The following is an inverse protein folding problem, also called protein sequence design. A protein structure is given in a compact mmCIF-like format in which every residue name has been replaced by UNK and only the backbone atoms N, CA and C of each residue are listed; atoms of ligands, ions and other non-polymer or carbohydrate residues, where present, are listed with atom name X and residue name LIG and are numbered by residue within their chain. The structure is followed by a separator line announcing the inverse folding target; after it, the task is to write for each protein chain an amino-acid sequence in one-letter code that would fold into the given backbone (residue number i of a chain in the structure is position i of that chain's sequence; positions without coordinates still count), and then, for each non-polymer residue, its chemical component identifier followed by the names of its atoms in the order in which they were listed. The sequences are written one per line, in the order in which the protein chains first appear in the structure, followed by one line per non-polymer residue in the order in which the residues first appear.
data_IF_930488237594
#
_entry.id   IF_930488237594
#
_cell.length_a   1.000
_cell.length_b   1.000
_cell.length_c   1.000
_cell.angle_alpha   90.00
_cell.angle_beta   90.00
_cell.angle_gamma   90.00
#
_symmetry.space_group_name_H-M   'P 1'
#
loop_
_entity.id
_entity.type
_entity.pdbx_description
1 polymer ?
#
# COMPACT_ATOMS: atom_id res chain seq x y z
N UNK A 1 -22.10 24.37 24.78
CA UNK A 1 -21.92 23.65 25.37
C UNK A 1 -20.36 22.58 25.04
N UNK A 2 -19.54 23.38 25.68
CA UNK A 2 -18.29 22.94 25.75
C UNK A 2 -17.50 21.26 26.74
N UNK A 3 -17.28 20.30 25.95
CA UNK A 3 -17.11 19.19 26.85
C UNK A 3 -15.29 19.93 27.36
N UNK A 4 -15.41 19.13 28.63
CA UNK A 4 -13.71 19.71 29.30
C UNK A 4 -13.18 18.62 28.24
N UNK A 5 -11.42 18.59 28.57
CA UNK A 5 -10.37 17.91 27.69
C UNK A 5 -10.88 16.69 28.27
N UNK A 6 -10.56 16.56 29.96
CA UNK A 6 -10.82 15.71 30.65
C UNK A 6 -12.46 14.52 30.50
N UNK A 7 -13.41 15.28 30.57
CA UNK A 7 -14.46 14.23 29.70
C UNK A 7 -14.54 13.48 28.26
N UNK A 8 -13.74 14.28 27.99
CA UNK A 8 -13.73 13.30 26.29
C UNK A 8 -12.69 12.79 26.48
N UNK A 9 -11.69 12.54 27.30
CA UNK A 9 -10.69 11.56 27.87
C UNK A 9 -11.59 10.53 27.99
N UNK A 10 -12.34 10.73 29.42
CA UNK A 10 -12.74 10.07 29.88
C UNK A 10 -13.84 9.41 28.93
N UNK A 11 -14.59 10.03 28.04
CA UNK A 11 -15.40 8.81 27.30
C UNK A 11 -14.90 7.96 26.06
N UNK A 12 -13.66 8.56 25.68
CA UNK A 12 -12.76 7.97 25.01
C UNK A 12 -12.25 6.47 25.35
N UNK A 13 -11.98 6.44 26.97
CA UNK A 13 -11.45 5.23 27.30
C UNK A 13 -12.36 3.90 27.39
N UNK A 14 -13.50 4.16 27.21
CA UNK A 14 -14.71 2.93 26.86
C UNK A 14 -14.84 2.64 25.25
N UNK A 15 -14.33 2.91 24.62
CA UNK A 15 -13.84 2.71 22.79
C UNK A 15 -12.71 2.16 22.15
N UNK A 16 -12.99 1.15 21.53
CA UNK A 16 -11.66 0.71 20.61
C UNK A 16 -10.60 1.95 20.07
N UNK A 17 -9.39 1.84 19.98
CA UNK A 17 -9.03 2.87 19.60
C UNK A 17 -9.06 3.64 18.23
N UNK A 18 -10.00 2.33 17.22
CA UNK A 18 -10.01 2.62 15.95
C UNK A 18 -11.20 3.34 15.77
N UNK A 19 -12.12 3.46 17.00
CA UNK A 19 -13.17 4.01 16.89
C UNK A 19 -13.46 5.58 17.39
N UNK A 20 -12.01 5.75 18.03
CA UNK A 20 -11.49 6.78 18.39
C UNK A 20 -11.39 7.85 17.94
N UNK A 21 -10.52 7.61 16.90
CA UNK A 21 -10.06 8.36 15.73
C UNK A 21 -11.26 8.52 15.10
N UNK A 22 -11.92 7.58 14.37
CA UNK A 22 -13.49 7.76 13.42
C UNK A 22 -14.33 9.11 13.96
N UNK A 23 -14.47 8.95 15.51
CA UNK A 23 -15.68 9.77 16.12
C UNK A 23 -14.92 11.05 16.24
N UNK A 24 -14.10 11.16 16.84
CA UNK A 24 -13.05 12.99 16.50
C UNK A 24 -13.22 12.88 15.20
N UNK A 25 -12.54 12.44 14.38
CA UNK A 25 -12.87 13.39 12.60
C UNK A 25 -13.96 12.85 12.24
N UNK A 26 -14.91 12.42 12.47
CA UNK A 26 -16.58 12.83 12.19
C UNK A 26 -16.36 11.94 10.57
N UNK A 27 -16.03 10.50 10.65
CA UNK A 27 -15.81 9.87 9.47
C UNK A 27 -17.42 8.66 9.88
N UNK A 28 -17.76 8.65 8.96
CA UNK A 28 -19.04 7.76 9.15
C UNK A 28 -19.05 6.28 9.40
N UNK A 29 -19.81 6.36 10.55
CA UNK A 29 -19.91 4.71 11.31
C UNK A 29 -20.61 3.46 9.87
N UNK A 30 -19.32 2.88 8.99
CA UNK A 30 -19.74 1.47 8.45
C UNK A 30 -19.75 0.51 9.30
N UNK A 31 -20.83 -0.04 9.60
CA UNK A 31 -21.36 -1.75 10.62
C UNK A 31 -20.16 -2.64 10.44
N UNK A 32 -19.94 -3.18 11.33
CA UNK A 32 -19.31 -4.25 11.55
C UNK A 32 -18.28 -5.33 10.32
N UNK A 33 -17.24 -4.64 9.79
CA UNK A 33 -16.69 -4.45 8.68
C UNK A 33 -15.69 -3.90 8.13
N UNK A 34 -14.33 -3.25 8.99
CA UNK A 34 -13.32 -2.69 7.91
C UNK A 34 -12.28 -4.44 8.32
N UNK A 35 -11.93 -4.50 6.92
CA UNK A 35 -10.94 -5.32 7.05
C UNK A 35 -9.47 -5.57 8.09
N UNK A 36 -9.55 -3.79 7.79
CA UNK A 36 -8.32 -3.86 8.81
C UNK A 36 -8.75 -2.87 9.65
N UNK A 37 -8.74 -3.33 10.95
CA UNK A 37 -10.01 -2.52 12.49
C UNK A 37 -8.24 -2.15 12.95
N UNK A 38 -7.09 -1.40 12.24
CA UNK A 38 -6.08 -1.13 13.51
C UNK A 38 -6.03 0.85 12.41
N UNK A 39 -5.90 1.22 14.40
CA UNK A 39 -5.50 2.67 14.18
C UNK A 39 -4.57 3.52 13.34
N UNK A 40 -4.66 4.37 12.62
CA UNK A 40 -3.62 4.62 11.54
C UNK A 40 -2.06 5.43 12.58
N UNK A 41 -2.50 5.82 13.46
CA UNK A 41 -1.03 6.14 14.41
C UNK A 41 0.33 4.75 14.54
N UNK A 42 -0.67 3.55 14.45
CA UNK A 42 -0.19 2.26 14.53
C UNK A 42 0.56 2.13 13.93
N UNK A 43 0.39 2.34 12.39
CA UNK A 43 0.98 2.20 10.96
C UNK A 43 1.87 3.21 10.80
N UNK A 44 1.26 4.36 10.79
CA UNK A 44 2.68 5.58 10.29
C UNK A 44 3.97 5.79 11.22
N UNK A 45 5.08 5.67 10.45
CA UNK A 45 5.84 6.25 11.43
C UNK A 45 6.30 7.10 10.73
N UNK A 46 7.61 7.67 11.07
CA UNK A 46 8.82 8.63 10.77
C UNK A 46 9.62 8.00 9.64
N UNK A 47 9.99 8.83 8.32
CA UNK A 47 10.51 7.86 7.41
C UNK A 47 11.74 8.04 7.49
N UNK A 48 12.27 8.05 9.12
CA UNK A 48 13.70 8.05 9.52
C UNK A 48 14.31 6.77 10.53
N UNK A 49 15.53 6.57 10.27
CA UNK A 49 15.72 5.02 11.66
C UNK A 49 16.11 6.15 12.63
N UNK A 50 16.48 5.18 13.78
CA UNK A 50 16.70 5.69 15.39
C UNK A 50 17.57 6.70 15.22
N UNK A 51 18.53 6.75 14.75
CA UNK A 51 19.65 7.36 14.47
C UNK A 51 19.38 9.06 13.32
N UNK A 52 18.30 9.08 12.65
CA UNK A 52 17.83 10.47 12.11
C UNK A 52 18.14 10.25 10.48
N UNK A 53 18.96 8.79 10.02
CA UNK A 53 18.53 8.75 8.79
C UNK A 53 17.63 8.63 8.05
N UNK A 54 17.47 8.77 6.32
CA UNK A 54 16.23 8.16 5.66
C UNK A 54 15.76 6.32 5.63
N UNK A 55 15.14 5.79 5.92
CA UNK A 55 15.41 4.21 5.67
C UNK A 55 15.80 3.69 4.60
N UNK A 56 15.49 4.75 3.92
CA UNK A 56 16.19 4.04 2.30
C UNK A 56 17.91 4.12 2.57
N UNK A 57 18.09 5.20 3.61
CA UNK A 57 19.56 5.08 3.72
C UNK A 57 20.47 3.39 4.03
N UNK A 58 19.30 2.78 4.38
CA UNK A 58 19.44 1.27 5.41
C UNK A 58 20.41 0.49 3.71
N UNK A 59 21.51 -0.62 3.31
CA UNK A 59 21.93 -0.97 2.76
C UNK A 59 21.44 -2.32 2.54
N UNK A 60 21.00 -2.80 3.56
CA UNK A 60 19.94 -4.42 3.81
C UNK A 60 18.96 -4.82 3.11
N UNK A 61 18.39 -3.37 3.27
CA UNK A 61 16.74 -2.93 2.84
C UNK A 61 16.76 -3.93 1.09
N UNK A 62 15.44 -4.44 1.27
CA UNK A 62 14.90 -5.15 -0.25
C UNK A 62 13.51 -4.08 -0.73
N UNK A 63 13.59 -3.71 -1.89
CA UNK A 63 13.14 -2.92 -2.21
C UNK A 63 11.78 -3.72 -3.96
N UNK A 64 10.87 -3.52 -3.41
CA UNK A 64 9.85 -3.55 -4.67
C UNK A 64 8.59 -2.47 -4.90
N UNK A 65 8.38 -2.16 -5.90
CA UNK A 65 7.28 -1.43 -6.38
C UNK A 65 6.02 -2.58 -6.86
N UNK A 66 4.57 -2.11 -7.03
CA UNK A 66 3.59 -2.79 -6.98
C UNK A 66 2.30 -2.05 -7.72
N UNK A 67 1.69 -2.24 -8.54
CA UNK A 67 1.21 -1.74 -9.48
C UNK A 67 -0.63 -2.55 -9.25
N UNK A 68 -1.29 -1.56 -8.96
CA UNK A 68 -3.29 -2.50 -9.12
C UNK A 68 -3.30 -1.76 -10.73
N UNK A 69 -3.57 -1.60 -11.48
CA UNK A 69 -3.89 -1.23 -12.70
C UNK A 69 -5.60 -1.27 -13.20
N UNK A 70 -5.83 0.03 -13.39
CA UNK A 70 -6.91 0.14 -13.32
C UNK A 70 -7.66 0.86 -14.51
N UNK A 71 -8.82 -0.11 -14.97
CA UNK A 71 -9.95 0.47 -15.70
C UNK A 71 -10.87 1.40 -16.02
N UNK A 72 -11.68 0.58 -14.06
CA UNK A 72 -12.57 1.35 -13.87
C UNK A 72 -12.54 1.96 -12.58
N UNK A 73 -11.44 1.92 -12.49
CA UNK A 73 -10.83 2.40 -11.13
C UNK A 73 -9.43 3.35 -11.05
N UNK A 74 -8.46 3.84 -10.05
CA UNK A 74 -7.50 4.69 -10.12
C UNK A 74 -6.59 3.34 -10.42
N UNK A 75 -5.08 4.01 -11.40
CA UNK A 75 -4.38 2.83 -11.35
C UNK A 75 -3.35 3.35 -9.74
N UNK A 76 -3.27 2.03 -8.86
CA UNK A 76 -2.36 2.57 -7.51
C UNK A 76 -0.80 2.07 -8.32
N UNK A 77 -0.18 2.62 -7.51
CA UNK A 77 1.60 2.15 -7.52
C UNK A 77 1.60 2.46 -5.61
N UNK A 78 2.85 1.54 -5.20
CA UNK A 78 3.04 1.13 -3.67
C UNK A 78 4.61 0.89 -4.24
N UNK A 79 5.32 1.81 -3.58
CA UNK A 79 6.85 1.37 -3.37
C UNK A 79 6.93 0.90 -1.95
N UNK A 80 7.65 -0.22 -1.70
CA UNK A 80 7.93 -0.86 -0.44
C UNK A 80 9.42 -0.98 -0.26
N UNK A 81 9.89 -0.86 1.07
CA UNK A 81 11.16 -1.31 1.24
C UNK A 81 10.64 -2.46 2.51
N UNK A 82 11.35 -3.49 2.65
CA UNK A 82 11.25 -4.61 3.36
C UNK A 82 12.72 -4.72 4.19
N UNK A 83 12.58 -5.07 5.88
CA UNK A 83 13.93 -4.94 6.68
C UNK A 83 14.13 -6.44 6.69
N UNK A 84 14.76 -7.48 6.68
CA UNK A 84 15.12 -8.88 6.73
C UNK A 84 15.48 -8.72 8.54
N UNK A 85 16.12 -8.00 9.16
CA UNK A 85 16.95 -8.00 10.21
C UNK A 85 15.57 -7.95 11.32
N UNK A 86 14.40 -7.12 11.19
CA UNK A 86 13.80 -6.77 11.87
C UNK A 86 12.10 -7.43 11.66
N UNK A 87 12.24 -7.86 10.29
CA UNK A 87 11.11 -8.57 9.51
C UNK A 87 9.77 -6.97 9.37
N UNK A 88 10.23 -6.21 8.97
CA UNK A 88 9.09 -4.92 8.40
C UNK A 88 9.03 -4.81 7.13
N UNK A 89 7.90 -4.23 6.81
CA UNK A 89 7.90 -3.74 5.76
C UNK A 89 7.19 -2.09 5.63
N UNK A 90 7.78 -1.84 4.74
CA UNK A 90 7.69 -0.19 4.61
C UNK A 90 7.00 0.38 3.86
N UNK A 91 6.06 1.17 3.64
CA UNK A 91 5.46 1.88 2.69
C UNK A 91 5.88 3.41 2.26
N UNK A 92 6.90 3.40 1.36
CA UNK A 92 7.72 4.65 1.00
C UNK A 92 6.93 5.81 0.12
N UNK A 93 5.79 5.28 -0.76
CA UNK A 93 5.63 6.14 -1.42
C UNK A 93 3.95 5.55 -1.74
N UNK A 94 3.19 6.39 -2.11
CA UNK A 94 1.97 5.78 -2.61
C UNK A 94 1.59 6.60 -3.69
N UNK A 95 0.93 6.15 -4.80
CA UNK A 95 0.24 6.95 -5.97
C UNK A 95 -1.21 6.09 -6.54
N UNK A 96 -1.80 7.20 -6.83
CA UNK A 96 -3.24 6.82 -7.26
C UNK A 96 -4.03 7.92 -8.32
N UNK A 97 -4.21 7.34 -9.38
CA UNK A 97 -4.67 8.43 -10.35
C UNK A 97 -5.33 7.84 -11.37
N UNK A 98 -6.71 8.10 -11.86
CA UNK A 98 -7.62 7.52 -12.81
C UNK A 98 -7.38 8.05 -14.48
N UNK A 99 -8.08 7.31 -15.36
CA UNK A 99 -8.24 8.22 -16.50
C UNK A 99 -6.76 8.43 -17.16
N UNK A 100 -5.99 7.80 -16.90
CA UNK A 100 -4.49 8.14 -17.32
C UNK A 100 -3.64 7.19 -18.13
N UNK A 101 -2.49 6.83 -19.26
CA UNK A 101 -2.19 6.72 -19.55
C UNK A 101 -1.36 5.61 -19.46
N UNK A 102 -1.04 4.64 -20.06
CA UNK A 102 0.29 3.69 -19.19
C UNK A 102 1.60 4.53 -19.29
N UNK A 103 1.66 5.36 -20.16
CA UNK A 103 3.26 6.09 -20.36
C UNK A 103 3.23 7.33 -18.92
N UNK A 104 1.83 7.36 -18.40
CA UNK A 104 2.15 8.29 -17.08
C UNK A 104 2.07 7.75 -15.95
N UNK A 105 1.77 6.46 -15.96
CA UNK A 105 1.76 5.59 -15.02
C UNK A 105 3.22 5.08 -14.77
N UNK A 106 3.99 4.51 -15.99
CA UNK A 106 4.92 4.20 -15.67
C UNK A 106 6.11 5.21 -15.58
N UNK A 107 6.10 6.14 -16.16
CA UNK A 107 6.78 7.53 -15.57
C UNK A 107 6.37 7.71 -14.02
N UNK A 108 5.60 7.70 -13.22
CA UNK A 108 5.52 7.73 -12.21
C UNK A 108 5.99 6.80 -11.29
N UNK A 109 6.08 5.32 -12.04
CA UNK A 109 6.29 3.89 -11.46
C UNK A 109 7.90 4.11 -11.13
N UNK A 110 8.48 4.53 -12.71
CA UNK A 110 9.80 4.75 -12.76
C UNK A 110 10.53 5.75 -12.14
N UNK A 111 10.10 6.72 -11.31
CA UNK A 111 10.55 8.27 -10.98
C UNK A 111 11.00 7.73 -9.68
N UNK A 112 10.92 6.55 -9.05
CA UNK A 112 11.51 6.37 -8.02
C UNK A 112 11.85 4.95 -7.27
N UNK A 113 12.42 4.43 -7.33
CA UNK A 113 13.12 2.97 -7.11
C UNK A 113 13.02 2.32 -8.16
N UNK A 114 13.32 3.16 -9.78
CA UNK A 114 13.73 2.11 -10.97
C UNK A 114 14.32 1.07 -10.64
N UNK A 115 15.12 0.56 -10.07
CA UNK A 115 15.92 -0.56 -9.93
C UNK A 115 15.27 -1.41 -9.34
N UNK A 116 14.15 -1.32 -8.93
CA UNK A 116 13.45 -2.19 -7.96
C UNK A 116 12.12 -3.38 -8.79
N UNK A 117 12.19 -4.18 -8.48
CA UNK A 117 11.32 -5.30 -8.98
C UNK A 117 9.38 -4.71 -9.16
N UNK A 118 8.71 -4.48 -10.19
CA UNK A 118 7.68 -3.66 -9.84
C UNK A 118 6.83 -4.77 -10.42
N UNK A 119 6.18 -5.18 -9.58
CA UNK A 119 5.22 -6.21 -9.61
C UNK A 119 3.56 -5.99 -10.19
N UNK A 120 3.97 -6.81 -11.20
CA UNK A 120 2.10 -6.92 -11.76
C UNK A 120 0.84 -7.62 -11.49
N UNK A 121 0.34 -6.78 -11.46
CA UNK A 121 -1.31 -8.13 -11.12
C UNK A 121 -1.24 -9.39 -12.18
N UNK A 122 -2.51 -10.40 -11.66
CA UNK A 122 -2.44 -11.67 -12.44
C UNK A 122 -3.11 -11.29 -14.09
N UNK A 123 -3.81 -10.10 -13.93
CA UNK A 123 -4.83 -10.17 -14.89
C UNK A 123 -4.62 -8.91 -15.87
N UNK A 124 -2.68 -8.81 -15.77
CA UNK A 124 -2.24 -7.86 -17.30
C UNK A 124 -2.44 -8.06 -18.28
N UNK A 125 -1.92 -9.59 -18.80
CA UNK A 125 -2.52 -10.17 -19.59
C UNK A 125 -3.58 -9.70 -20.66
N UNK A 126 -4.62 -9.52 -20.13
CA UNK A 126 -5.97 -8.93 -20.69
C UNK A 126 -5.82 -8.37 -22.09
N UNK A 127 -6.30 -8.93 -22.89
CA UNK A 127 -6.59 -7.98 -24.25
C UNK A 127 -7.58 -7.21 -24.20
N UNK A 128 -6.97 -5.71 -24.49
CA UNK A 128 -8.29 -4.66 -25.40
C UNK A 128 -8.59 -5.10 -26.40
N UNK A 129 -10.43 -5.13 -26.25
CA UNK A 129 -10.76 -5.26 -27.88
C UNK A 129 -10.90 -4.73 -28.78
N UNK A 130 -9.82 -4.27 -29.39
CA UNK A 130 -9.83 -3.56 -30.38
C UNK A 130 -8.26 -3.24 -31.34
N UNK A 131 -7.47 -3.28 -30.47
CA UNK A 131 -5.80 -2.59 -30.73
C UNK A 131 -5.23 -4.30 -30.70
N UNK A 132 -5.48 -5.13 -30.41
CA UNK A 132 -4.59 -6.35 -30.15
C UNK A 132 -3.62 -6.80 -29.07
N UNK A 133 -3.28 -5.29 -28.54
CA UNK A 133 -2.26 -5.41 -27.48
C UNK A 133 -2.56 -5.69 -26.18
N UNK A 134 -1.65 -6.29 -25.71
CA UNK A 134 -2.07 -6.33 -24.08
C UNK A 134 -1.73 -5.12 -22.96
N UNK A 135 -2.49 -4.80 -22.15
CA UNK A 135 -1.76 -3.73 -20.95
C UNK A 135 -0.57 -4.10 -21.19
N UNK A 136 -0.08 -5.37 -20.37
CA UNK A 136 1.53 -5.40 -20.14
C UNK A 136 2.26 -4.21 -21.31
N UNK A 137 1.82 -4.92 -22.67
CA UNK A 137 2.71 -4.37 -23.89
C UNK A 137 2.67 -3.13 -23.79
N UNK A 138 1.65 -2.39 -23.80
CA UNK A 138 1.26 -0.51 -23.03
C UNK A 138 2.39 -0.31 -22.40
N UNK A 139 2.41 -1.05 -21.33
CA UNK A 139 3.52 -0.16 -19.96
C UNK A 139 4.91 -0.79 -20.64
N UNK A 140 4.86 -1.74 -21.13
CA UNK A 140 6.57 -1.90 -22.09
C UNK A 140 7.19 -1.01 -23.19
N UNK A 141 6.02 -0.73 -23.76
CA UNK A 141 6.46 0.26 -24.97
C UNK A 141 6.42 2.09 -23.84
N UNK A 142 6.04 1.99 -23.04
CA UNK A 142 5.56 3.19 -22.00
C UNK A 142 7.53 3.21 -21.00
N UNK A 143 8.26 2.10 -21.22
CA UNK A 143 9.56 1.89 -20.72
C UNK A 143 9.55 1.47 -19.23
N UNK A 144 8.28 0.88 -18.36
CA UNK A 144 8.48 0.48 -17.28
C UNK A 144 9.25 -0.41 -17.20
N UNK A 145 10.27 -0.62 -15.85
CA UNK A 145 11.55 -1.43 -15.78
C UNK A 145 11.36 -2.56 -14.82
N UNK A 146 12.00 -3.48 -15.12
CA UNK A 146 12.26 -4.74 -14.08
C UNK A 146 10.67 -5.11 -14.01
N UNK A 147 9.98 -5.15 -14.44
CA UNK A 147 8.46 -6.33 -14.21
C UNK A 147 8.61 -7.08 -13.80
N UNK A 148 7.69 -7.97 -13.32
CA UNK A 148 7.61 -9.04 -12.56
C UNK A 148 6.03 -9.40 -11.95
N UNK A 149 5.33 -10.48 -12.43
CA UNK A 149 4.26 -11.09 -12.54
C UNK A 149 4.00 -11.48 -10.81
N UNK A 150 3.17 -11.06 -9.98
CA UNK A 150 2.88 -11.49 -8.75
C UNK A 150 2.51 -12.98 -8.85
N UNK A 151 2.95 -13.61 -8.12
CA UNK A 151 2.27 -15.20 -7.56
C UNK A 151 2.34 -15.57 -5.94
N UNK A 152 0.85 -16.38 -5.82
CA UNK A 152 1.10 -16.49 -4.18
C UNK A 152 2.67 -17.95 -3.78
N UNK A 153 2.31 -18.00 -2.71
CA UNK A 153 3.81 -19.14 -2.92
C UNK A 153 3.18 -20.82 -3.01
N UNK A 154 2.01 -20.51 -3.46
CA UNK A 154 1.23 -21.71 -3.36
C UNK A 154 0.68 -21.98 -4.56
N UNK A 155 1.37 -20.93 -5.22
CA UNK A 155 0.61 -20.61 -6.93
C UNK A 155 -0.78 -20.22 -7.02
N UNK A 156 -1.14 -20.09 -6.22
CA UNK A 156 -2.95 -19.53 -6.23
C UNK A 156 -2.85 -17.78 -6.85
N UNK A 157 -4.40 -17.42 -6.68
CA UNK A 157 -4.55 -16.04 -6.77
C UNK A 157 -5.24 -15.96 -5.60
N UNK A 158 -5.52 -16.36 -4.67
CA UNK A 158 -5.97 -16.06 -3.02
C UNK A 158 -5.51 -14.94 -2.98
N UNK A 159 -6.65 -14.00 -2.73
CA UNK A 159 -6.59 -12.34 -1.83
C UNK A 159 -6.11 -12.65 -0.25
N UNK A 160 -7.29 -13.47 0.36
CA UNK A 160 -7.62 -13.91 1.61
C UNK A 160 -6.20 -13.86 2.76
N UNK A 161 -5.14 -14.68 1.97
CA UNK A 161 -4.15 -15.25 3.02
C UNK A 161 -2.88 -13.60 3.20
N UNK A 162 -3.22 -13.24 1.61
CA UNK A 162 -2.35 -11.40 1.86
C UNK A 162 -3.27 -10.79 3.00
N UNK A 163 -4.19 -10.71 3.13
CA UNK A 163 -5.07 -9.71 3.85
C UNK A 163 -5.07 -10.57 5.42
N UNK A 164 -5.48 -11.25 5.69
CA UNK A 164 -4.29 -12.09 6.87
C UNK A 164 -2.86 -11.62 7.16
N UNK A 165 -2.32 -12.13 6.24
CA UNK A 165 -0.90 -11.55 6.65
C UNK A 165 -0.61 -10.26 6.91
N UNK A 166 -1.06 -9.19 5.69
CA UNK A 166 -0.88 -7.49 6.32
C UNK A 166 -1.77 -7.51 7.25
N UNK A 167 -2.76 -7.92 7.79
CA UNK A 167 -3.48 -7.45 9.45
C UNK A 167 -2.70 -7.78 10.61
N UNK A 168 -1.80 -9.17 10.05
CA UNK A 168 -1.32 -9.63 11.08
C UNK A 168 0.71 -8.64 11.36
N UNK A 169 1.11 -8.06 10.34
CA UNK A 169 2.01 -7.65 10.12
C UNK A 169 2.03 -6.17 11.07
N UNK A 170 0.40 -5.58 10.44
CA UNK A 170 0.38 -4.05 11.07
C UNK A 170 -0.38 -4.07 13.00
N UNK A 171 -0.57 -5.59 13.22
CA UNK A 171 -0.86 -5.75 14.69
C UNK A 171 0.54 -6.38 15.45
N UNK A 172 1.15 -6.39 14.57
CA UNK A 172 2.78 -7.05 15.06
C UNK A 172 3.97 -5.75 15.18
N UNK A 173 3.42 -4.77 14.58
CA UNK A 173 4.54 -3.52 14.51
C UNK A 173 5.44 -3.85 12.91
N UNK A 174 5.07 -4.95 11.77
CA UNK A 174 5.98 -5.29 10.96
C UNK A 174 5.30 -4.64 9.87
N UNK A 175 4.39 -4.24 9.96
CA UNK A 175 3.89 -3.40 8.72
C UNK A 175 3.58 -1.69 9.08
N UNK A 176 4.58 -0.83 8.34
CA UNK A 176 4.64 0.12 8.45
C UNK A 176 4.14 0.99 7.10
#
# INVERSE_FOLDING_TARGET
PHLSEELQATILQGIPEHEQEMRSKGVPYFGSGLVYAIPESRISCTPETEDGRPITALPWLRFIRAMDIGINHPTAIVWLAYDAEIDRIYVLRTYSEADSAAAVHAAAANSYLDFAPCVFPHDIDNREKGSGKTVRQYYAEAGLKNTIDFKNPDGSLGVEAGIAEIYDRMRSDRFK
#
